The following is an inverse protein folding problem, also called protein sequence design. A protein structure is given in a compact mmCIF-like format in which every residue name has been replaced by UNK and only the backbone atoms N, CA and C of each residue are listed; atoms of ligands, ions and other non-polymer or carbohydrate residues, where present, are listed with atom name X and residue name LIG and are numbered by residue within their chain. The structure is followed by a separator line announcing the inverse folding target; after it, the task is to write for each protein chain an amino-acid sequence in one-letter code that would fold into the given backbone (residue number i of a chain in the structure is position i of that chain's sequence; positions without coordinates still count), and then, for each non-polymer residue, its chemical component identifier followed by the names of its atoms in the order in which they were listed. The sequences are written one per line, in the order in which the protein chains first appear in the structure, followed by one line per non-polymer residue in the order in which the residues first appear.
data_IF_813283737476
#
_entry.id   IF_813283737476
#
_cell.length_a   1.000
_cell.length_b   1.000
_cell.length_c   1.000
_cell.angle_alpha   90.00
_cell.angle_beta   90.00
_cell.angle_gamma   90.00
#
_symmetry.space_group_name_H-M   'P 1'
#
loop_
_entity.id
_entity.type
_entity.pdbx_description
1 polymer ?
#
# COMPACT_ATOMS: atom_id res chain seq x y z
N UNK A 1 -91.83 35.85 -11.17
CA UNK A 1 -91.24 34.94 -10.34
C UNK A 1 -90.28 34.06 -11.07
N UNK A 2 -89.12 34.41 -10.52
CA UNK A 2 -87.19 34.10 -11.14
C UNK A 2 -86.80 32.56 -10.52
N UNK A 3 -86.70 31.79 -10.99
CA UNK A 3 -85.85 30.87 -10.63
C UNK A 3 -84.70 30.68 -10.82
N UNK A 4 -83.83 30.69 -9.79
CA UNK A 4 -82.55 30.69 -9.70
C UNK A 4 -81.84 29.55 -10.06
N UNK A 5 -81.19 28.76 -10.57
CA UNK A 5 -80.92 27.61 -10.79
C UNK A 5 -78.87 27.69 -10.05
N UNK A 6 -78.54 27.18 -9.01
CA UNK A 6 -77.26 26.82 -8.54
C UNK A 6 -76.55 25.81 -9.24
N UNK A 7 -75.29 26.29 -9.81
CA UNK A 7 -74.40 25.06 -10.44
C UNK A 7 -73.56 25.02 -8.91
N UNK A 8 -73.74 23.62 -8.83
CA UNK A 8 -72.48 23.09 -7.92
C UNK A 8 -71.66 22.69 -8.97
N UNK A 9 -70.15 23.68 -8.86
CA UNK A 9 -68.87 23.11 -9.25
C UNK A 9 -68.03 22.35 -8.65
N UNK A 10 -68.10 20.82 -8.97
CA UNK A 10 -66.74 20.04 -8.44
C UNK A 10 -65.56 19.97 -8.70
N UNK A 11 -64.78 20.55 -7.68
CA UNK A 11 -63.35 20.47 -7.93
C UNK A 11 -62.87 19.30 -7.56
N UNK A 12 -62.32 18.61 -8.60
CA UNK A 12 -61.67 17.70 -8.62
C UNK A 12 -60.56 18.14 -8.08
N UNK A 13 -59.82 17.87 -6.89
CA UNK A 13 -58.42 17.86 -6.05
C UNK A 13 -57.54 16.72 -6.97
N UNK A 14 -56.79 17.10 -7.73
CA UNK A 14 -56.11 15.94 -8.07
C UNK A 14 -54.88 16.00 -6.90
N UNK A 15 -55.19 14.80 -6.25
CA UNK A 15 -53.77 14.83 -4.73
C UNK A 15 -52.32 13.97 -5.97
N UNK A 16 -51.48 14.90 -6.34
CA UNK A 16 -50.33 14.07 -7.15
C UNK A 16 -48.89 13.37 -6.08
N UNK A 17 -49.20 12.64 -5.29
CA UNK A 17 -48.31 11.54 -4.55
C UNK A 17 -46.96 11.68 -5.24
N UNK A 18 -46.55 12.67 -4.96
CA UNK A 18 -45.11 13.04 -5.47
C UNK A 18 -44.74 11.52 -4.58
N UNK A 19 -44.58 10.41 -4.98
CA UNK A 19 -43.68 9.49 -4.15
C UNK A 19 -42.10 9.59 -4.60
N UNK A 20 -41.67 10.16 -3.34
CA UNK A 20 -40.29 10.70 -2.97
C UNK A 20 -39.58 8.98 -2.79
N UNK A 21 -38.89 8.70 -4.52
CA UNK A 21 -37.60 7.86 -4.25
C UNK A 21 -36.93 8.30 -3.20
N UNK A 22 -37.06 7.12 -1.79
CA UNK A 22 -36.03 7.37 -1.25
C UNK A 22 -34.18 7.48 -1.86
N UNK A 23 -33.55 8.40 -1.68
CA UNK A 23 -32.65 8.07 -2.15
C UNK A 23 -31.97 6.94 -0.98
N UNK A 24 -31.51 5.63 -1.83
CA UNK A 24 -30.95 4.98 -0.81
C UNK A 24 -29.59 5.60 -0.64
N UNK A 25 -29.39 5.68 0.40
CA UNK A 25 -27.66 6.27 1.34
C UNK A 25 -27.03 5.08 1.16
N UNK A 26 -26.37 5.50 0.11
CA UNK A 26 -25.23 4.10 -0.25
C UNK A 26 -24.01 4.86 1.13
N UNK A 27 -23.70 3.65 2.05
CA UNK A 27 -22.45 3.72 2.92
C UNK A 27 -21.33 3.30 2.09
N UNK A 28 -20.64 4.24 2.10
CA UNK A 28 -19.45 4.22 0.84
C UNK A 28 -18.81 3.70 1.39
N UNK A 29 -18.54 3.11 3.21
CA UNK A 29 -17.33 2.85 3.53
C UNK A 29 -17.61 1.03 3.36
N UNK A 30 -18.72 0.75 3.47
CA UNK A 30 -19.27 -0.76 3.96
C UNK A 30 -19.46 -1.13 2.63
N UNK A 31 -19.88 -0.38 1.35
CA UNK A 31 -19.70 -1.18 -0.21
C UNK A 31 -18.52 -0.93 -0.07
N UNK A 32 -17.42 -0.30 -0.15
CA UNK A 32 -15.91 -0.54 -0.10
C UNK A 32 -15.56 -1.86 0.51
N UNK A 33 -15.65 -2.17 1.85
CA UNK A 33 -15.12 -3.07 2.14
C UNK A 33 -15.41 -4.55 2.01
N UNK A 34 -17.28 -4.24 1.07
CA UNK A 34 -17.76 -5.60 0.66
C UNK A 34 -16.79 -5.95 -0.37
N UNK A 35 -16.64 -4.92 -2.01
CA UNK A 35 -16.15 -4.85 -2.54
C UNK A 35 -14.55 -5.55 -2.35
N UNK A 36 -14.03 -5.20 -1.32
CA UNK A 36 -12.55 -5.56 -0.91
C UNK A 36 -13.17 -6.75 -0.87
N UNK A 37 -13.55 -7.81 -0.02
CA UNK A 37 -14.30 -9.15 0.52
C UNK A 37 -14.32 -9.78 -0.72
N UNK A 38 -14.93 -9.72 -2.19
CA UNK A 38 -15.75 -10.35 -2.96
C UNK A 38 -14.06 -10.40 -3.62
N UNK A 39 -13.46 -9.04 -3.59
CA UNK A 39 -11.91 -9.08 -4.61
C UNK A 39 -11.58 -10.24 -4.15
N UNK A 40 -11.18 -10.21 -2.96
CA UNK A 40 -10.17 -11.03 -2.25
C UNK A 40 -10.63 -12.74 -2.74
N UNK A 41 -11.84 -13.14 -1.84
CA UNK A 41 -12.56 -14.15 -2.15
C UNK A 41 -11.93 -14.69 -3.42
N UNK A 42 -12.65 -13.95 -4.74
CA UNK A 42 -12.34 -14.34 -5.80
C UNK A 42 -11.29 -14.73 -6.27
N UNK A 43 -9.80 -14.02 -5.84
CA UNK A 43 -8.30 -13.82 -5.93
C UNK A 43 -7.91 -15.13 -4.95
N UNK A 44 -8.20 -15.27 -3.80
CA UNK A 44 -7.65 -16.54 -3.04
C UNK A 44 -8.20 -17.40 -3.40
N UNK A 45 -9.12 -17.78 -3.93
CA UNK A 45 -10.52 -18.80 -4.24
C UNK A 45 -9.13 -19.21 -5.68
N UNK A 46 -9.06 -18.88 -6.83
CA UNK A 46 -7.98 -19.29 -7.92
C UNK A 46 -6.40 -19.64 -7.61
N UNK A 47 -5.77 -18.63 -6.45
CA UNK A 47 -4.88 -19.12 -6.40
C UNK A 47 -4.48 -20.41 -5.31
N UNK A 48 -5.72 -20.56 -4.49
CA UNK A 48 -5.29 -22.15 -3.85
C UNK A 48 -6.17 -22.70 -4.58
N UNK A 49 -7.29 -22.90 -5.64
CA UNK A 49 -7.20 -24.05 -6.98
C UNK A 49 -6.27 -24.30 -7.96
N UNK A 50 -4.86 -23.25 -7.73
CA UNK A 50 -3.67 -23.85 -8.55
C UNK A 50 -3.19 -25.01 -7.94
N UNK A 51 -3.13 -24.49 -6.16
CA UNK A 51 -2.26 -25.57 -5.48
C UNK A 51 -0.93 -24.92 -5.46
N UNK A 52 -0.35 -23.89 -6.04
CA UNK A 52 0.56 -22.98 -5.50
C UNK A 52 0.51 -21.70 -4.97
N UNK A 53 1.66 -21.21 -4.22
CA UNK A 53 1.72 -19.68 -3.84
C UNK A 53 2.07 -18.74 -5.25
N UNK A 54 0.86 -17.80 -5.48
CA UNK A 54 0.98 -16.80 -6.28
C UNK A 54 1.04 -15.75 -6.48
N UNK A 55 1.66 -14.29 -6.24
CA UNK A 55 1.50 -12.83 -6.05
C UNK A 55 1.10 -12.63 -7.28
N UNK A 56 -0.83 -11.95 -7.15
CA UNK A 56 -0.91 -11.54 -8.42
C UNK A 56 -0.45 -10.09 -8.79
N UNK A 57 -0.13 -9.83 -9.73
CA UNK A 57 0.33 -8.41 -10.23
C UNK A 57 -0.73 -7.57 -10.52
N UNK A 58 -1.44 -7.94 -12.20
CA UNK A 58 -2.37 -7.36 -12.86
C UNK A 58 -3.20 -8.43 -14.18
N UNK A 59 -4.01 -7.36 -14.05
CA UNK A 59 -5.27 -8.24 -15.27
C UNK A 59 -4.23 -7.96 -16.90
N UNK A 60 -4.13 -8.83 -17.79
CA UNK A 60 -4.01 -8.97 -18.99
C UNK A 60 -5.39 -8.55 -19.49
N UNK A 61 -4.59 -8.36 -21.02
CA UNK A 61 -5.65 -7.69 -22.05
C UNK A 61 -6.77 -8.95 -22.09
N UNK A 62 -6.32 -9.99 -22.08
CA UNK A 62 -7.38 -11.43 -22.24
C UNK A 62 -8.27 -11.74 -20.52
N UNK A 63 -7.95 -10.34 -19.82
CA UNK A 63 -8.66 -11.21 -18.70
C UNK A 63 -7.79 -11.66 -17.41
N UNK A 64 -6.59 -12.16 -17.89
CA UNK A 64 -6.04 -13.26 -17.06
C UNK A 64 -5.40 -12.86 -16.30
N UNK A 65 -4.91 -13.21 -15.14
CA UNK A 65 -3.92 -12.76 -13.89
C UNK A 65 -2.35 -12.67 -14.13
N UNK A 66 -1.87 -11.74 -14.37
CA UNK A 66 -0.21 -11.92 -13.96
C UNK A 66 -0.04 -12.46 -12.70
N UNK A 67 0.86 -12.86 -12.86
CA UNK A 67 1.98 -13.20 -11.62
C UNK A 67 2.57 -12.76 -11.46
N UNK A 68 4.08 -12.41 -10.35
CA UNK A 68 5.58 -12.16 -10.04
C UNK A 68 5.94 -13.16 -8.96
N UNK A 69 7.25 -13.23 -9.25
CA UNK A 69 8.06 -13.74 -7.95
C UNK A 69 8.18 -12.70 -6.75
N UNK A 70 8.49 -13.77 -5.59
CA UNK A 70 8.44 -13.18 -4.48
C UNK A 70 9.15 -11.88 -4.32
N UNK A 71 10.42 -11.58 -5.39
CA UNK A 71 11.22 -10.94 -5.08
C UNK A 71 10.46 -9.63 -5.38
N UNK A 72 9.45 -9.79 -6.73
CA UNK A 72 8.91 -8.54 -7.30
C UNK A 72 8.50 -7.35 -6.11
N UNK A 73 8.95 -5.82 -6.23
CA UNK A 73 8.41 -5.08 -5.20
C UNK A 73 7.06 -5.23 -4.75
N UNK A 74 5.76 -5.61 -5.56
CA UNK A 74 4.58 -5.69 -5.20
C UNK A 74 4.07 -7.04 -4.43
N UNK A 75 4.88 -8.02 -4.33
CA UNK A 75 4.40 -9.20 -3.87
C UNK A 75 4.14 -9.35 -2.06
N UNK A 76 4.77 -7.94 -1.50
CA UNK A 76 3.77 -7.94 -0.14
C UNK A 76 2.44 -7.34 0.09
N UNK A 77 1.87 -7.06 -1.39
CA UNK A 77 0.85 -6.35 -1.08
C UNK A 77 -0.92 -6.73 -0.64
N UNK A 78 -0.36 -8.20 -1.59
CA UNK A 78 -1.68 -9.30 -1.62
C UNK A 78 -1.77 -9.72 -0.21
N UNK A 79 -0.95 -9.90 0.60
CA UNK A 79 -1.00 -10.55 2.05
C UNK A 79 -1.23 -9.41 2.74
N UNK A 80 -0.94 -7.98 2.41
CA UNK A 80 -1.55 -7.29 3.13
C UNK A 80 -2.76 -6.91 3.21
N UNK A 81 -3.42 -6.65 2.02
CA UNK A 81 -4.73 -6.31 1.48
C UNK A 81 -5.79 -8.07 2.07
N UNK A 82 -5.23 -9.01 2.43
CA UNK A 82 -6.13 -10.24 3.41
C UNK A 82 -5.57 -9.84 4.71
N UNK A 83 -4.42 -9.19 5.30
CA UNK A 83 -4.73 -8.73 6.95
C UNK A 83 -5.68 -7.76 7.19
N UNK A 84 -6.18 -6.06 6.15
CA UNK A 84 -6.80 -5.01 5.77
C UNK A 84 -8.47 -5.95 5.81
N UNK A 85 -8.36 -7.00 5.33
CA UNK A 85 -9.58 -7.59 4.94
C UNK A 85 -10.01 -8.38 6.40
N UNK A 86 -9.26 -8.93 7.16
CA UNK A 86 -9.70 -9.32 8.24
C UNK A 86 -9.91 -8.20 9.42
N UNK A 87 -8.96 -7.66 9.20
CA UNK A 87 -8.92 -6.75 10.34
C UNK A 87 -10.40 -5.51 10.10
N UNK A 88 -11.09 -5.42 9.28
CA UNK A 88 -11.98 -4.65 9.16
C UNK A 88 -12.98 -5.75 9.03
N UNK A 89 -12.81 -6.91 8.71
CA UNK A 89 -14.68 -7.59 8.88
C UNK A 89 -14.33 -8.88 10.20
N UNK A 90 -13.02 -8.77 10.71
CA UNK A 90 -13.12 -9.43 11.91
C UNK A 90 -13.10 -11.27 11.47
N UNK A 91 -13.45 -11.58 10.27
CA UNK A 91 -14.08 -12.58 9.91
C UNK A 91 -12.62 -13.49 9.75
N UNK A 92 -12.74 -15.25 10.93
CA UNK A 92 -11.17 -15.55 10.69
C UNK A 92 -10.64 -16.70 9.57
N UNK A 93 -11.79 -16.74 8.75
CA UNK A 93 -11.34 -17.17 7.44
C UNK A 93 -9.92 -16.97 6.57
N UNK A 94 -10.08 -15.55 7.05
CA UNK A 94 -8.70 -14.73 6.49
C UNK A 94 -7.65 -15.12 7.30
N UNK A 95 -7.34 -15.39 8.28
CA UNK A 95 -6.37 -15.16 8.84
C UNK A 95 -5.60 -16.56 8.43
N UNK A 96 -5.77 -17.78 8.52
CA UNK A 96 -5.43 -18.83 7.62
C UNK A 96 -4.12 -18.19 6.17
N UNK A 97 -4.94 -17.20 5.66
CA UNK A 97 -4.47 -17.14 4.14
C UNK A 97 -3.56 -15.95 4.51
N UNK A 98 -4.02 -15.10 5.13
CA UNK A 98 -2.84 -13.96 5.30
C UNK A 98 -1.44 -14.72 6.10
N UNK A 99 -1.48 -15.48 6.35
CA UNK A 99 -0.24 -15.94 7.54
C UNK A 99 0.05 -16.93 6.17
N UNK A 100 -0.19 -17.71 5.28
CA UNK A 100 0.49 -18.66 4.30
C UNK A 100 0.87 -17.67 3.51
N UNK A 101 0.00 -16.02 3.13
CA UNK A 101 0.67 -15.81 1.59
C UNK A 101 1.73 -14.71 2.28
N UNK A 102 1.91 -14.42 3.83
CA UNK A 102 3.23 -13.48 4.46
C UNK A 102 3.97 -14.27 4.68
N UNK A 103 3.72 -15.52 5.16
CA UNK A 103 5.04 -16.58 5.17
C UNK A 103 5.86 -16.61 4.27
N UNK A 104 5.13 -17.26 2.90
CA UNK A 104 5.83 -17.55 2.25
C UNK A 104 6.71 -16.51 1.26
N UNK A 105 6.94 -15.43 1.99
CA UNK A 105 7.88 -13.90 1.81
C UNK A 105 8.78 -14.10 2.51
N UNK A 106 9.28 -15.26 3.15
CA UNK A 106 10.32 -14.86 4.35
C UNK A 106 11.50 -14.81 3.99
N UNK A 107 12.17 -15.20 2.91
CA UNK A 107 13.38 -14.79 2.30
C UNK A 107 13.34 -13.43 1.71
N UNK A 108 12.26 -12.61 1.82
CA UNK A 108 12.28 -11.17 1.23
C UNK A 108 12.70 -10.16 1.97
N UNK A 109 13.25 -10.65 3.95
CA UNK A 109 14.15 -10.08 4.51
C UNK A 109 15.12 -10.02 4.42
N UNK A 110 15.58 -10.60 3.41
CA UNK A 110 17.36 -11.05 3.25
C UNK A 110 17.41 -9.93 1.99
N UNK A 111 16.34 -9.18 1.23
CA UNK A 111 16.91 -8.45 0.20
C UNK A 111 17.91 -7.17 0.48
N UNK A 112 18.63 -6.92 -0.40
CA UNK A 112 19.53 -5.44 -0.56
C UNK A 112 19.50 -4.87 -1.65
N UNK A 113 19.01 -5.19 -2.90
CA UNK A 113 19.24 -4.36 -4.04
C UNK A 113 18.39 -3.47 -4.55
N UNK A 114 17.05 -3.56 -3.55
CA UNK A 114 16.30 -2.40 -4.15
C UNK A 114 15.82 -2.15 -2.17
N UNK A 115 15.20 -0.84 -2.42
CA UNK A 115 14.30 -0.60 -0.92
C UNK A 115 12.93 -1.29 -0.47
N UNK A 116 12.36 -1.79 -1.75
CA UNK A 116 10.87 -2.00 -1.52
C UNK A 116 10.98 -3.08 -0.35
N UNK A 117 11.97 -4.00 0.30
CA UNK A 117 12.14 -4.65 1.27
C UNK A 117 11.52 -4.36 2.36
N UNK A 118 11.42 -3.10 2.84
CA UNK A 118 10.62 -1.86 3.57
C UNK A 118 8.85 -2.07 3.41
N UNK A 119 8.11 -1.99 2.43
CA UNK A 119 7.17 -1.89 2.51
C UNK A 119 6.24 -3.03 1.98
N UNK A 120 7.50 -4.03 1.38
CA UNK A 120 6.79 -5.59 1.39
C UNK A 120 6.73 -6.22 2.40
N UNK A 121 7.47 -5.91 3.61
CA UNK A 121 7.58 -6.59 4.56
C UNK A 121 6.86 -5.56 5.84
N UNK A 122 5.97 -4.66 5.44
CA UNK A 122 5.44 -3.72 6.05
C UNK A 122 4.02 -4.38 6.01
N UNK A 123 3.23 -4.09 4.43
CA UNK A 123 2.49 -4.44 4.40
C UNK A 123 2.06 -5.95 4.51
N UNK A 124 2.61 -7.24 4.76
CA UNK A 124 2.42 -8.14 5.08
C UNK A 124 2.99 -8.60 6.54
N UNK A 125 4.08 -9.21 6.80
CA UNK A 125 4.67 -9.56 8.50
C UNK A 125 4.31 -8.38 9.37
N UNK A 126 4.44 -6.83 9.56
CA UNK A 126 4.18 -6.30 10.20
C UNK A 126 2.80 -6.05 10.48
N UNK A 127 1.59 -6.29 9.37
CA UNK A 127 -0.08 -6.45 9.86
C UNK A 127 -0.04 -7.48 10.28
N UNK A 128 0.43 -8.79 10.38
CA UNK A 128 0.21 -10.00 10.63
C UNK A 128 0.60 -9.87 12.32
N UNK A 129 2.09 -8.92 12.77
CA UNK A 129 2.48 -8.62 13.85
C UNK A 129 1.34 -7.74 14.52
N UNK A 130 0.73 -6.87 14.00
CA UNK A 130 0.24 -5.51 14.68
C UNK A 130 -1.66 -6.13 14.58
N UNK A 131 -1.68 -6.86 14.29
CA UNK A 131 -3.45 -7.35 13.72
C UNK A 131 -3.86 -8.48 14.24
N UNK A 132 -2.78 -9.57 14.69
CA UNK A 132 -2.93 -10.52 15.03
C UNK A 132 -1.81 -11.36 15.77
N UNK A 133 -1.71 -10.42 16.53
CA UNK A 133 -0.58 -10.42 17.96
C UNK A 133 0.61 -11.68 17.47
N UNK A 134 0.95 -11.89 16.51
CA UNK A 134 2.34 -12.84 15.74
C UNK A 134 3.72 -12.46 16.07
N UNK A 135 3.67 -12.81 17.15
CA UNK A 135 4.88 -12.31 18.03
C UNK A 135 6.47 -12.64 17.52
N UNK A 136 5.97 -13.86 16.60
CA UNK A 136 6.98 -14.57 15.80
C UNK A 136 7.44 -13.57 15.00
N UNK A 137 6.71 -12.93 14.48
CA UNK A 137 6.82 -12.33 13.09
C UNK A 137 8.07 -10.72 13.81
N UNK A 138 8.62 -10.80 14.88
CA UNK A 138 9.12 -9.73 15.32
C UNK A 138 10.84 -9.38 14.76
N UNK A 139 11.66 -11.11 14.89
CA UNK A 139 12.55 -11.22 13.88
C UNK A 139 12.88 -10.86 12.55
N UNK A 140 11.63 -11.25 11.58
CA UNK A 140 11.86 -11.34 10.42
C UNK A 140 11.40 -9.53 10.50
N UNK A 141 10.83 -8.55 10.90
CA UNK A 141 10.61 -7.39 10.98
C UNK A 141 12.35 -7.01 10.79
N UNK A 142 12.90 -7.31 12.31
CA UNK A 142 14.06 -6.46 12.28
C UNK A 142 15.54 -7.01 11.33
N UNK A 143 14.95 -8.31 10.72
CA UNK A 143 15.98 -8.73 9.63
C UNK A 143 15.60 -7.75 8.63
N UNK A 144 14.49 -7.75 7.90
CA UNK A 144 14.45 -6.84 6.91
C UNK A 144 14.52 -5.01 6.81
N UNK A 145 14.76 -4.93 8.10
CA UNK A 145 14.88 -3.26 8.43
C UNK A 145 16.94 -3.36 8.42
N UNK A 146 17.25 -4.43 8.86
CA UNK A 146 18.87 -4.41 9.04
C UNK A 146 19.25 -4.05 6.89
N UNK A 147 18.35 -4.84 6.32
CA UNK A 147 18.38 -5.37 4.25
C UNK A 147 18.41 -3.95 4.13
N UNK A 148 17.25 -3.15 4.31
CA UNK A 148 16.91 -1.81 4.50
C UNK A 148 17.90 -1.16 4.80
N UNK A 149 18.67 -0.94 5.61
CA UNK A 149 19.53 -0.06 6.15
C UNK A 149 20.83 -0.47 5.16
N UNK A 150 21.07 -1.25 4.88
CA UNK A 150 22.28 -1.60 3.94
C UNK A 150 22.35 -0.60 2.85
N UNK A 151 21.04 -0.08 2.17
CA UNK A 151 20.85 0.62 1.19
C UNK A 151 21.40 2.80 1.77
N UNK A 152 21.58 2.32 3.01
CA UNK A 152 21.75 3.89 3.45
C UNK A 152 23.31 4.45 2.54
N UNK A 153 23.29 5.87 2.74
CA UNK A 153 24.52 6.32 2.03
C UNK A 153 24.50 7.30 2.53
N UNK A 154 25.41 7.48 3.89
CA UNK A 154 25.53 8.60 4.66
C UNK A 154 25.74 9.79 4.98
N UNK A 155 26.62 10.07 3.52
CA UNK A 155 26.68 11.11 2.85
C UNK A 155 25.67 11.78 1.99
N UNK A 156 24.94 11.12 1.74
CA UNK A 156 23.99 11.76 1.12
C UNK A 156 22.58 12.32 2.01
N UNK A 157 22.73 11.26 2.83
CA UNK A 157 21.46 11.14 3.89
C UNK A 157 20.26 10.54 3.36
N UNK A 158 20.73 9.71 2.42
CA UNK A 158 19.31 8.72 1.94
C UNK A 158 19.33 7.14 2.25
N UNK A 159 18.72 6.67 1.77
CA UNK A 159 18.23 5.29 1.32
C UNK A 159 18.00 5.40 0.05
N UNK A 160 19.04 4.51 -0.65
CA UNK A 160 18.70 4.50 -2.56
C UNK A 160 17.65 3.46 -2.91
N UNK A 161 17.25 3.77 -4.14
CA UNK A 161 15.99 2.94 -4.44
C UNK A 161 16.42 1.49 -4.75
N UNK A 162 17.54 1.89 -6.01
CA UNK A 162 17.63 0.87 -6.71
C UNK A 162 19.48 1.11 -7.30
N UNK A 163 20.30 0.16 -7.37
CA UNK A 163 21.43 -0.08 -8.07
C UNK A 163 21.17 0.73 -9.42
N UNK A 164 22.38 1.39 -8.98
CA UNK A 164 22.36 2.43 -10.46
C UNK A 164 22.84 1.94 -11.47
N UNK A 165 23.98 0.86 -11.77
CA UNK A 165 24.60 0.31 -12.84
C UNK A 165 23.70 -0.85 -14.09
N UNK A 166 22.55 -1.39 -13.20
CA UNK A 166 21.83 -1.95 -13.70
C UNK A 166 20.60 -1.80 -14.30
N UNK A 167 20.09 -2.73 -15.18
CA UNK A 167 18.77 -2.04 -15.84
C UNK A 167 18.36 -1.14 -16.57
N UNK A 168 17.47 -0.48 -16.33
CA UNK A 168 16.86 0.55 -16.93
C UNK A 168 17.30 1.89 -16.29
N UNK A 169 17.58 1.43 -15.19
CA UNK A 169 18.45 2.48 -14.28
C UNK A 169 19.75 2.99 -14.65
N UNK A 170 20.33 1.73 -15.16
CA UNK A 170 21.21 2.18 -15.75
C UNK A 170 21.69 3.31 -16.63
N UNK A 171 20.85 2.95 -17.75
CA UNK A 171 20.77 4.14 -19.10
C UNK A 171 20.58 5.27 -18.59
N UNK A 172 20.02 6.10 -17.06
CA UNK A 172 20.34 7.62 -17.32
C UNK A 172 21.33 7.77 -16.27
N UNK A 173 22.23 6.82 -16.44
CA UNK A 173 23.88 7.53 -15.99
C UNK A 173 23.37 8.10 -14.41
N UNK A 174 22.07 8.01 -13.59
CA UNK A 174 22.43 8.44 -11.98
C UNK A 174 23.42 7.46 -11.41
N UNK A 175 23.15 8.03 -9.78
CA UNK A 175 24.30 7.40 -9.31
C UNK A 175 23.84 6.85 -7.95
N UNK A 176 23.10 7.62 -7.48
CA UNK A 176 22.32 7.47 -6.15
C UNK A 176 20.79 7.80 -6.34
N UNK A 177 19.82 7.26 -7.01
CA UNK A 177 18.73 7.25 -7.32
C UNK A 177 17.32 7.33 -6.20
N UNK A 178 16.71 8.18 -5.39
CA UNK A 178 15.46 8.01 -4.86
C UNK A 178 14.61 8.15 -5.13
N UNK A 179 13.76 7.43 -5.15
CA UNK A 179 12.35 7.89 -5.62
C UNK A 179 11.08 8.11 -4.43
N UNK A 180 10.22 8.74 -4.32
CA UNK A 180 9.69 9.52 -3.59
C UNK A 180 8.62 8.38 -2.38
N UNK A 181 8.42 7.44 -3.41
CA UNK A 181 7.84 6.19 -2.20
C UNK A 181 8.47 5.60 -1.18
N UNK A 182 9.87 5.91 -1.33
CA UNK A 182 11.15 5.14 -0.44
C UNK A 182 10.68 5.93 1.19
N UNK A 183 9.57 6.61 1.22
CA UNK A 183 9.23 7.22 2.17
C UNK A 183 8.22 6.17 2.96
N UNK A 184 7.47 5.54 2.26
CA UNK A 184 7.37 4.64 2.91
C UNK A 184 7.23 3.25 3.88
N UNK A 185 8.73 2.59 2.82
CA UNK A 185 9.69 2.42 3.93
C UNK A 185 10.50 2.51 5.56
N UNK A 186 10.07 3.94 5.82
CA UNK A 186 10.48 4.43 7.08
C UNK A 186 9.51 3.74 8.58
N UNK A 187 8.68 3.34 8.30
CA UNK A 187 7.84 2.79 8.96
C UNK A 187 8.42 1.32 9.41
N UNK A 188 8.95 0.66 8.35
CA UNK A 188 9.62 -0.85 8.92
C UNK A 188 10.78 -0.17 9.84
N UNK A 189 11.61 1.06 10.05
CA UNK A 189 12.69 1.19 10.25
C UNK A 189 12.25 1.70 11.91
N UNK A 190 11.54 2.59 11.58
CA UNK A 190 10.32 3.16 13.10
C UNK A 190 10.29 1.55 13.93
N UNK A 191 9.24 0.92 13.01
CA UNK A 191 9.21 -0.42 14.49
C UNK A 191 9.85 -1.06 14.60
N UNK A 192 10.88 -1.46 13.75
CA UNK A 192 12.31 -1.87 14.27
C UNK A 192 12.90 -1.45 15.33
N UNK A 193 12.90 0.05 15.12
CA UNK A 193 13.54 0.51 16.43
C UNK A 193 12.76 0.35 17.70
N UNK A 194 11.21 0.18 17.15
CA UNK A 194 10.30 0.02 18.82
C UNK A 194 11.02 -1.20 19.26
N UNK A 195 10.80 -2.44 18.62
CA UNK A 195 11.08 -3.66 18.97
C UNK A 195 12.27 -4.37 19.33
N UNK A 196 13.29 -3.74 18.93
CA UNK A 196 14.62 -3.94 18.99
C UNK A 196 15.38 -2.75 20.04
N UNK A 197 14.98 -1.18 20.44
CA UNK A 197 15.44 -0.42 21.47
C UNK A 197 16.80 -0.50 20.33
N UNK A 198 17.15 -0.77 18.89
CA UNK A 198 18.46 0.06 18.52
C UNK A 198 17.97 1.30 17.79
N UNK A 199 18.40 2.06 17.98
CA UNK A 199 17.87 3.64 17.26
C UNK A 199 18.80 3.78 16.32
N UNK A 200 19.49 2.99 15.43
CA UNK A 200 20.52 3.61 14.34
C UNK A 200 19.31 3.28 13.24
N UNK A 201 18.12 2.59 13.19
CA UNK A 201 16.45 2.42 12.41
C UNK A 201 16.11 4.04 12.57
N UNK A 202 15.94 4.61 13.77
CA UNK A 202 15.26 5.16 13.86
C UNK A 202 16.09 6.83 13.41
N UNK A 203 17.18 6.44 13.50
CA UNK A 203 18.45 7.75 12.83
C UNK A 203 18.51 7.88 11.46
N UNK A 204 18.52 6.54 10.90
CA UNK A 204 18.26 6.74 9.43
C UNK A 204 17.30 6.77 8.60
N UNK A 205 16.24 6.88 9.17
CA UNK A 205 14.13 6.95 9.02
C UNK A 205 14.54 8.70 9.11
N UNK A 206 14.91 8.94 9.87
CA UNK A 206 15.02 10.39 10.35
C UNK A 206 15.47 10.92 9.43
N UNK A 207 17.06 10.87 8.87
CA UNK A 207 17.81 11.38 7.91
C UNK A 207 17.45 11.62 6.40
N UNK A 208 16.82 10.24 6.57
CA UNK A 208 16.31 10.29 5.30
C UNK A 208 15.03 11.07 4.76
N UNK A 209 13.86 11.00 5.93
CA UNK A 209 13.04 12.17 5.77
C UNK A 209 13.09 13.51 5.60
N UNK A 210 14.62 13.94 6.37
CA UNK A 210 14.75 15.24 6.43
C UNK A 210 15.46 15.39 5.05
N UNK A 211 16.35 14.69 4.22
CA UNK A 211 16.58 15.10 2.91
C UNK A 211 15.68 14.87 2.09
N UNK A 212 14.59 14.11 2.07
CA UNK A 212 13.10 14.17 1.27
C UNK A 212 12.32 15.11 1.27
N UNK A 213 12.49 15.46 2.27
CA UNK A 213 11.61 16.97 2.93
C UNK A 213 12.24 18.14 1.90
N UNK A 214 14.00 18.43 1.83
CA UNK A 214 14.52 19.55 1.40
C UNK A 214 15.08 19.05 0.21
N UNK A 215 14.34 18.14 -0.70
CA UNK A 215 15.09 18.15 -1.75
C UNK A 215 14.12 17.65 -3.08
N UNK A 216 13.30 16.93 -2.34
CA UNK A 216 11.61 16.23 -3.22
C UNK A 216 10.40 16.91 -3.42
N UNK A 217 10.64 18.26 -2.42
CA UNK A 217 9.03 18.89 -2.89
C UNK A 217 10.03 19.79 -3.55
N UNK A 218 8.87 20.57 -3.81
CA UNK A 218 8.90 22.08 -5.10
C UNK A 218 8.22 23.15 -3.77
N UNK A 219 8.85 24.67 -4.04
CA UNK A 219 7.98 25.50 -3.16
C UNK A 219 6.17 25.10 -3.03
N UNK A 220 5.59 24.64 -4.06
CA UNK A 220 4.57 24.95 -4.31
C UNK A 220 3.89 23.27 -4.24
N UNK A 221 4.27 22.93 -3.03
CA UNK A 221 4.36 21.33 -2.48
C UNK A 221 4.20 20.26 -3.26
N UNK A 222 4.13 20.63 -4.78
CA UNK A 222 4.53 19.24 -5.28
C UNK A 222 5.52 18.11 -5.25
N UNK A 223 5.97 17.50 -5.02
CA UNK A 223 6.80 16.63 -5.54
C UNK A 223 7.62 15.60 -6.50
N UNK A 224 8.86 15.84 -6.65
CA UNK A 224 9.34 15.37 -7.82
C UNK A 224 9.60 13.51 -7.38
N UNK A 225 9.37 12.99 -8.84
CA UNK A 225 9.42 10.97 -8.47
C UNK A 225 10.24 10.64 -7.99
N UNK A 226 11.49 11.37 -8.89
CA UNK A 226 12.54 10.64 -7.98
C UNK A 226 13.91 11.99 -8.52
N UNK A 227 14.44 11.89 -7.14
CA UNK A 227 15.83 12.71 -7.04
C UNK A 227 17.21 11.79 -7.31
N UNK A 228 18.37 12.63 -8.16
CA UNK A 228 19.58 11.88 -8.21
C UNK A 228 20.45 12.56 -7.17
N UNK A 229 21.39 11.66 -6.26
CA UNK A 229 21.95 12.57 -5.12
C UNK A 229 23.30 12.37 -5.81
N UNK A 230 24.61 12.88 -5.72
CA UNK A 230 25.53 12.20 -5.37
C UNK A 230 26.32 12.04 -4.01
N UNK A 231 26.34 10.33 -3.59
CA UNK A 231 27.08 9.64 -3.47
C UNK A 231 27.81 10.27 -1.84
N UNK A 232 28.58 11.12 -2.56
CA UNK A 232 29.92 11.97 -1.92
C UNK A 232 29.55 13.57 -1.16
N UNK A 233 28.29 13.70 -1.63
CA UNK A 233 27.59 14.70 -0.59
C UNK A 233 26.21 15.24 -0.40
N UNK A 234 26.08 15.55 0.38
CA UNK A 234 24.28 15.90 0.56
C UNK A 234 23.96 16.54 -0.17
N UNK A 235 23.86 17.03 -1.72
CA UNK A 235 23.35 17.41 -2.58
C UNK A 235 22.46 16.79 -3.97
N UNK A 236 21.60 17.28 -4.26
CA UNK A 236 20.74 16.80 -5.12
C UNK A 236 21.71 17.55 -6.29
N UNK A 237 21.42 15.96 -7.42
CA UNK A 237 22.17 16.30 -8.79
C UNK A 237 21.21 16.38 -10.18
N UNK A 238 20.37 15.55 -9.98
CA UNK A 238 18.79 15.65 -10.90
C UNK A 238 17.83 15.29 -10.50
N UNK A 239 16.50 15.92 -10.40
CA UNK A 239 15.37 15.77 -10.35
C UNK A 239 14.53 15.12 -11.76
N UNK A 240 13.27 14.54 -11.63
CA UNK A 240 12.76 13.93 -12.24
C UNK A 240 11.29 14.16 -11.84
#
# INVERSE_FOLDING_TARGET
MKTILSALGLSLLIFTSCGGQKKVEVDFIQDNIDNAVAQNTIQTDIIEKSGKILNPRTINEDGSISYIPMEDWCSGFFPGSIWLTYNLTGDKKWLPLAEKYTEALDSVKYLKWHHDVGFMIGCSYLNGYRMADKKEYKDVIIEAAKSLSTRFRPNAGVIQSWDADKGWQGTRGWKCPVIIDNMMNLELLFEATALSGDSTFYNIAVKHADTTMAHHFRPDNSCYHVVDYEIGRASCRERV
#
